data_IF_135170230690
#
_entry.id   IF_135170230690
#
_cell.length_a   1.000
_cell.length_b   1.000
_cell.length_c   1.000
_cell.angle_alpha   90.00
_cell.angle_beta   90.00
_cell.angle_gamma   90.00
#
_symmetry.space_group_name_H-M   'P 1'
#
loop_
_entity.id
_entity.type
_entity.pdbx_description
1 polymer ?
#
# COMPACT_ATOMS: atom_id res chain seq x y z
N UNK A 1 -9.98 -5.84 -12.42
CA UNK A 1 -10.56 -5.28 -11.21
C UNK A 1 -8.76 -5.07 -10.19
N UNK A 2 -9.19 -4.33 -9.61
CA UNK A 2 -7.70 -3.86 -9.11
C UNK A 2 -7.75 -3.26 -8.26
N UNK A 3 -6.80 -2.55 -7.07
CA UNK A 3 -6.91 -1.72 -6.22
C UNK A 3 -6.41 -1.21 -5.90
N UNK A 4 -6.52 0.42 -5.40
CA UNK A 4 -5.64 1.87 -5.84
C UNK A 4 -6.26 3.21 -4.42
N UNK A 5 -5.89 3.26 -3.29
CA UNK A 5 -6.66 4.04 -2.55
C UNK A 5 -5.04 5.28 -2.24
N UNK A 6 -5.76 6.25 -2.98
CA UNK A 6 -5.31 7.69 -2.34
C UNK A 6 -5.47 8.07 -1.11
N UNK A 7 -4.65 7.88 -0.17
CA UNK A 7 -4.79 8.67 1.56
C UNK A 7 -4.08 10.17 1.12
N UNK A 8 -5.32 11.16 1.48
CA UNK A 8 -4.92 12.37 1.88
C UNK A 8 -5.29 13.29 3.06
N UNK A 9 -4.01 13.17 3.85
CA UNK A 9 -3.85 13.46 5.47
C UNK A 9 -3.49 15.19 5.08
N UNK A 10 -4.58 15.79 5.56
CA UNK A 10 -4.29 17.57 5.16
C UNK A 10 -3.21 18.14 5.90
N UNK A 11 -2.10 18.66 5.26
CA UNK A 11 -0.69 19.07 5.88
C UNK A 11 0.01 18.02 6.65
N UNK A 12 0.07 16.77 6.27
CA UNK A 12 0.56 15.41 6.57
C UNK A 12 1.07 14.66 5.38
N UNK A 13 0.08 13.90 5.18
CA UNK A 13 0.88 13.01 4.05
C UNK A 13 -0.40 12.92 2.71
N UNK A 14 0.89 12.27 2.09
CA UNK A 14 -0.09 12.13 0.32
C UNK A 14 0.58 10.44 0.42
N UNK A 15 -0.74 9.32 0.23
CA UNK A 15 0.26 7.89 0.46
C UNK A 15 -0.69 7.73 -0.45
N UNK A 16 0.05 6.14 -1.38
CA UNK A 16 -0.76 5.77 -2.29
C UNK A 16 -0.62 4.03 -1.89
N UNK A 17 -1.75 3.23 -1.34
CA UNK A 17 -1.55 2.18 -1.32
C UNK A 17 -2.62 1.53 -2.38
N UNK A 18 -1.36 0.46 -3.04
CA UNK A 18 -1.87 -0.02 -3.74
C UNK A 18 -1.33 0.84 -5.57
N UNK A 19 -2.20 0.33 -6.45
CA UNK A 19 -2.64 1.10 -7.53
C UNK A 19 -2.46 -0.03 -8.71
N UNK A 20 -3.22 -0.86 -8.92
CA UNK A 20 -2.98 -1.86 -10.01
C UNK A 20 -3.97 -2.04 -10.76
N UNK A 21 -4.12 -3.02 -11.61
CA UNK A 21 -5.53 -3.61 -12.56
C UNK A 21 -5.34 -4.01 -13.07
N UNK A 22 -6.06 -5.72 -13.32
CA UNK A 22 -6.06 -6.49 -14.23
C UNK A 22 -7.03 -6.28 -15.63
N UNK A 23 -7.60 -5.64 -15.30
CA UNK A 23 -8.24 -5.75 -16.54
C UNK A 23 -8.21 -3.90 -17.38
N UNK A 24 -7.54 -3.08 -16.90
CA UNK A 24 -6.65 -1.80 -17.88
C UNK A 24 -5.40 -1.47 -17.49
N UNK A 25 -4.69 -1.24 -18.73
CA UNK A 25 -3.29 -0.60 -19.38
C UNK A 25 -3.44 0.50 -18.78
N UNK A 26 -1.85 0.91 -18.78
CA UNK A 26 -2.12 2.40 -18.30
C UNK A 26 -2.57 2.92 -17.20
N UNK A 27 -2.90 2.28 -15.97
CA UNK A 27 -3.44 2.46 -15.07
C UNK A 27 -2.91 3.83 -14.20
N UNK A 28 -1.37 3.79 -13.81
CA UNK A 28 -0.62 4.29 -13.40
C UNK A 28 -0.47 6.03 -14.16
N UNK A 29 -0.32 5.65 -15.63
CA UNK A 29 -0.32 7.22 -16.34
C UNK A 29 -1.61 7.61 -15.96
N UNK A 30 -2.60 7.30 -16.73
CA UNK A 30 -4.00 8.01 -17.07
C UNK A 30 -4.89 7.72 -15.54
N UNK A 31 -4.78 7.03 -14.41
CA UNK A 31 -5.61 7.39 -13.44
C UNK A 31 -5.16 8.32 -12.48
N UNK A 32 -3.99 7.10 -11.89
CA UNK A 32 -3.08 7.74 -10.55
C UNK A 32 -2.52 9.17 -10.62
N UNK A 33 -1.70 9.36 -11.77
CA UNK A 33 -0.37 10.44 -11.86
C UNK A 33 -1.89 11.51 -12.39
N UNK A 34 -3.15 11.41 -13.14
CA UNK A 34 -3.94 11.78 -13.69
C UNK A 34 -4.83 12.58 -12.56
N UNK A 35 -5.20 11.73 -11.57
CA UNK A 35 -5.48 12.18 -10.30
C UNK A 35 -4.83 13.00 -9.21
N UNK A 36 -3.57 12.80 -9.47
CA UNK A 36 -3.14 13.51 -8.04
C UNK A 36 -2.69 14.78 -8.80
N UNK A 37 -2.11 14.51 -10.29
CA UNK A 37 -2.38 16.17 -10.81
C UNK A 37 -3.44 16.99 -10.94
N UNK A 38 -4.66 16.43 -10.85
CA UNK A 38 -6.06 17.11 -10.85
C UNK A 38 -6.64 18.14 -9.20
N UNK A 39 -5.61 16.93 -7.96
CA UNK A 39 -5.48 17.25 -6.64
C UNK A 39 -4.70 18.60 -6.72
N UNK A 40 -3.82 19.03 -7.44
CA UNK A 40 -2.19 19.50 -7.25
C UNK A 40 -1.51 19.01 -6.29
N UNK A 41 -1.22 17.50 -6.21
CA UNK A 41 -0.54 16.76 -5.26
C UNK A 41 0.88 16.36 -6.27
N UNK A 42 1.63 16.93 -6.34
CA UNK A 42 2.86 17.30 -6.61
C UNK A 42 4.39 16.20 -5.84
N UNK A 43 3.60 15.07 -4.47
CA UNK A 43 4.67 14.68 -4.05
C UNK A 43 3.77 13.24 -3.33
N UNK A 44 4.35 12.40 -3.73
CA UNK A 44 3.44 10.92 -2.37
C UNK A 44 4.69 10.95 -1.62
N UNK A 45 4.19 11.10 -0.05
CA UNK A 45 5.33 10.71 0.72
C UNK A 45 5.71 8.89 0.74
N UNK A 46 4.65 8.48 0.65
CA UNK A 46 4.84 6.52 0.32
C UNK A 46 3.75 6.32 -0.64
N UNK A 47 4.21 5.38 -1.15
CA UNK A 47 3.13 4.12 -1.61
C UNK A 47 3.82 2.57 -0.89
N UNK A 48 2.21 2.60 -0.42
CA UNK A 48 2.43 0.84 0.26
C UNK A 48 1.91 0.14 -0.81
N UNK A 49 2.73 -1.37 -0.56
CA UNK A 49 1.99 -2.16 -1.52
C UNK A 49 1.88 -3.45 -0.70
N UNK A 50 0.27 -3.80 -0.65
CA UNK A 50 -0.30 -4.92 0.10
C UNK A 50 0.49 -6.42 0.07
N UNK A 51 0.61 -6.47 -1.55
CA UNK A 51 1.35 -7.83 -1.64
C UNK A 51 1.76 -7.61 -3.21
N UNK A 52 2.57 -8.60 -4.41
CA UNK A 52 2.87 -8.42 -5.31
C UNK A 52 2.11 -8.84 -6.75
N UNK A 53 0.86 -9.16 -6.50
CA UNK A 53 -0.13 -9.54 -7.82
C UNK A 53 0.12 -8.25 -8.26
N UNK A 54 -0.42 -8.64 -9.48
CA UNK A 54 -0.35 -7.72 -10.93
C UNK A 54 -1.43 -6.41 -10.72
N UNK A 55 -2.66 -7.10 -10.37
CA UNK A 55 -3.73 -5.93 -9.96
C UNK A 55 -3.28 -4.99 -8.92
N UNK A 56 -2.71 -4.69 -8.45
CA UNK A 56 -1.84 -4.21 -6.78
C UNK A 56 -0.91 -3.39 -7.77
N UNK A 57 -0.18 -3.94 -8.39
CA UNK A 57 1.28 -3.49 -8.34
C UNK A 57 1.39 -2.27 -10.06
N UNK A 58 0.74 -3.13 -11.39
CA UNK A 58 0.61 -2.29 -12.02
C UNK A 58 0.91 -1.47 -12.50
N UNK A 59 0.16 -0.52 -11.74
CA UNK A 59 0.31 1.45 -11.91
C UNK A 59 1.10 1.72 -11.03
N UNK A 60 1.62 0.79 -10.20
CA UNK A 60 3.01 1.72 -9.03
C UNK A 60 4.15 1.53 -10.03
N UNK A 61 4.12 0.43 -10.42
CA UNK A 61 5.47 -0.26 -11.40
C UNK A 61 5.89 1.07 -12.82
N UNK A 62 4.08 1.65 -13.01
CA UNK A 62 4.49 2.79 -14.60
C UNK A 62 4.61 3.98 -13.33
N UNK A 63 4.32 3.91 -12.74
CA UNK A 63 4.53 5.44 -11.71
C UNK A 63 6.27 5.19 -11.62
N UNK A 64 6.68 4.56 -11.16
CA UNK A 64 7.93 4.70 -10.68
C UNK A 64 9.03 4.54 -12.02
N UNK A 65 8.44 4.08 -12.98
CA UNK A 65 8.96 3.99 -14.16
C UNK A 65 9.13 5.43 -14.93
N UNK A 66 8.10 6.09 -14.58
CA UNK A 66 7.43 7.61 -15.31
C UNK A 66 8.68 8.31 -14.60
N UNK A 67 8.64 8.57 -12.79
CA UNK A 67 9.50 9.30 -11.97
C UNK A 67 11.27 9.07 -12.45
N UNK A 68 11.69 7.71 -12.79
CA UNK A 68 13.19 7.41 -12.73
C UNK A 68 13.14 8.11 -14.39
N UNK A 69 12.33 7.98 -15.32
CA UNK A 69 12.43 8.50 -16.69
C UNK A 69 12.27 10.20 -16.99
N UNK A 70 11.79 10.87 -15.75
CA UNK A 70 11.47 12.12 -15.65
C UNK A 70 10.28 12.65 -16.53
N UNK A 71 9.41 11.77 -16.61
CA UNK A 71 8.42 11.54 -17.61
C UNK A 71 7.37 12.57 -16.77
N UNK A 72 7.20 12.69 -15.45
CA UNK A 72 6.61 13.22 -14.29
C UNK A 72 7.25 14.19 -13.67
N UNK A 73 6.32 14.98 -13.02
CA UNK A 73 6.38 16.23 -11.83
C UNK A 73 6.19 15.89 -11.09
N UNK A 74 5.20 14.60 -10.68
CA UNK A 74 5.22 13.89 -9.48
C UNK A 74 6.46 13.03 -8.75
N UNK A 75 7.17 13.60 -7.20
CA UNK A 75 8.02 12.78 -6.67
C UNK A 75 7.29 12.29 -5.81
N UNK A 76 8.13 10.66 -5.44
CA UNK A 76 8.05 9.66 -4.40
C UNK A 76 9.20 9.61 -3.67
N UNK A 77 8.89 9.37 -2.69
CA UNK A 77 9.53 9.63 -1.63
C UNK A 77 10.24 8.19 -1.05
N UNK A 78 8.72 7.34 -0.76
CA UNK A 78 9.44 6.13 -0.36
C UNK A 78 8.13 4.94 -0.73
N UNK A 79 9.15 3.60 -1.39
CA UNK A 79 8.21 2.58 -1.74
C UNK A 79 8.32 1.53 -0.69
N UNK A 80 7.10 1.09 0.41
CA UNK A 80 7.14 0.21 1.24
C UNK A 80 6.66 -0.92 1.23
N UNK A 81 6.87 -2.14 1.13
CA UNK A 81 7.16 -3.53 1.17
C UNK A 81 6.72 -4.10 2.38
N UNK A 82 6.22 -5.16 2.60
CA UNK A 82 6.15 -6.15 3.30
C UNK A 82 7.20 -6.75 3.35
N UNK A 83 7.65 -7.05 4.54
CA UNK A 83 9.82 -8.23 4.73
C UNK A 83 9.26 -9.52 4.83
N UNK A 84 9.50 -9.83 3.67
CA UNK A 84 9.64 -10.82 3.30
C UNK A 84 10.98 -11.40 3.07
N UNK A 85 11.25 -13.25 3.34
CA UNK A 85 12.40 -13.61 3.50
C UNK A 85 12.79 -13.96 2.30
N UNK A 86 11.09 -14.58 1.75
CA UNK A 86 12.06 -14.50 -0.41
C UNK A 86 11.20 -13.92 -0.93
N UNK A 87 11.83 -13.25 -2.13
CA UNK A 87 11.40 -12.07 -2.66
C UNK A 87 10.61 -12.72 -3.86
N UNK A 88 9.39 -12.52 -4.41
CA UNK A 88 8.91 -13.05 -5.68
C UNK A 88 9.90 -11.98 -6.64
N UNK A 89 9.70 -12.68 -7.98
CA UNK A 89 10.25 -11.72 -9.30
C UNK A 89 9.22 -10.59 -9.20
N UNK A 90 8.05 -10.27 -9.17
CA UNK A 90 7.71 -8.68 -9.08
C UNK A 90 8.18 -7.85 -7.76
N UNK A 91 8.20 -8.24 -6.51
CA UNK A 91 9.28 -7.76 -5.84
C UNK A 91 10.46 -7.34 -6.09
N UNK A 92 11.12 -7.69 -6.56
CA UNK A 92 12.54 -7.56 -6.81
C UNK A 92 12.25 -6.50 -7.90
N UNK A 93 11.28 -6.45 -9.09
CA UNK A 93 11.42 -5.50 -9.80
C UNK A 93 10.92 -4.43 -9.16
N UNK A 94 10.10 -4.63 -8.75
CA UNK A 94 9.36 -3.31 -7.74
C UNK A 94 10.82 -2.38 -7.19
N UNK A 95 11.83 -3.19 -6.64
CA UNK A 95 13.11 -2.81 -6.07
C UNK A 95 13.92 -1.88 -7.18
N UNK A 96 14.04 -2.81 -7.97
CA UNK A 96 14.78 -2.25 -9.32
C UNK A 96 14.62 -0.93 -9.83
N UNK A 97 12.92 -1.11 -9.92
CA UNK A 97 12.21 0.09 -10.48
C UNK A 97 12.59 1.24 -9.53
N UNK A 98 12.41 1.37 -7.93
CA UNK A 98 12.34 2.02 -6.94
C UNK A 98 13.84 2.44 -6.95
N UNK A 99 15.13 2.01 -7.17
CA UNK A 99 16.46 2.40 -7.59
C UNK A 99 16.76 3.05 -8.35
N UNK A 100 15.82 3.09 -9.42
CA UNK A 100 16.42 3.55 -11.04
C UNK A 100 15.54 4.93 -10.94
N UNK A 101 14.62 4.95 -10.13
CA UNK A 101 13.57 6.33 -9.67
C UNK A 101 13.83 7.19 -8.74
N UNK A 102 15.63 6.83 -7.97
CA UNK A 102 15.30 7.33 -6.78
C UNK A 102 14.51 7.31 -5.81
N UNK A 103 14.11 6.49 -5.40
CA UNK A 103 12.95 5.97 -4.28
C UNK A 103 13.53 5.38 -3.16
N UNK A 104 13.60 5.83 -1.81
CA UNK A 104 14.00 4.77 -0.84
C UNK A 104 12.88 4.24 -0.63
N UNK A 105 13.52 2.30 -0.21
CA UNK A 105 12.66 1.24 -0.06
C UNK A 105 12.78 1.08 1.27
N UNK A 106 11.41 0.72 1.80
CA UNK A 106 11.45 0.41 3.32
C UNK A 106 10.95 -0.97 3.33
N UNK A 107 11.29 -2.02 4.00
CA UNK A 107 10.68 -2.86 4.11
C UNK A 107 10.35 -2.93 5.69
N UNK A 108 8.99 -3.75 5.84
CA UNK A 108 7.88 -3.49 7.06
C UNK A 108 7.43 -4.71 7.46
N UNK A 109 7.33 -4.81 8.85
CA UNK A 109 6.20 -6.33 9.27
C UNK A 109 5.30 -5.49 10.77
N UNK A 110 5.19 -6.90 10.98
CA UNK A 110 4.15 -6.38 12.30
C UNK A 110 4.86 -6.38 13.46
N UNK A 111 4.16 -5.12 13.98
CA UNK A 111 4.83 -4.61 14.95
C UNK A 111 5.48 -2.86 14.65
N UNK A 112 5.89 -2.69 13.59
CA UNK A 112 6.77 -1.72 12.53
C UNK A 112 5.48 -1.04 13.09
N UNK A 113 5.48 0.54 13.28
CA UNK A 113 4.76 1.55 13.39
C UNK A 113 5.65 2.90 12.71
N UNK A 114 4.32 3.82 11.56
CA UNK A 114 4.90 4.92 10.80
C UNK A 114 4.26 6.33 11.46
N UNK A 115 4.99 6.87 11.96
CA UNK A 115 4.47 8.38 12.20
C UNK A 115 4.91 9.62 11.48
N UNK A 116 3.70 10.56 11.15
CA UNK A 116 4.09 11.87 10.77
C UNK A 116 3.39 12.86 11.19
N UNK A 117 3.23 13.63 11.93
CA UNK A 117 2.57 14.51 12.62
C UNK A 117 1.86 13.91 13.59
N UNK A 118 0.52 14.16 13.39
CA UNK A 118 -0.40 13.48 14.11
C UNK A 118 -1.18 12.08 13.88
N UNK A 119 -0.54 11.12 12.61
CA UNK A 119 -1.29 10.57 11.72
C UNK A 119 -0.09 9.46 12.03
N UNK A 120 -0.56 8.45 12.46
CA UNK A 120 -0.23 6.71 12.71
C UNK A 120 -0.18 5.61 11.98
N UNK A 121 0.13 5.03 11.19
CA UNK A 121 0.27 3.68 10.41
C UNK A 121 0.88 2.53 11.47
N UNK A 122 0.27 1.57 11.90
CA UNK A 122 0.68 0.01 12.40
C UNK A 122 0.83 -0.73 11.37
N UNK A 123 1.56 -1.04 11.15
CA UNK A 123 1.71 -2.95 10.81
C UNK A 123 1.17 -3.87 11.49
N UNK A 124 0.52 -4.50 10.81
CA UNK A 124 -0.44 -5.77 11.68
C UNK A 124 0.44 -6.43 11.59
N UNK A 125 0.48 -7.16 10.27
CA UNK A 125 0.94 -8.32 9.30
C UNK A 125 1.98 -7.65 7.91
N UNK A 126 2.86 -8.74 7.36
CA UNK A 126 3.04 -9.50 7.85
C UNK A 126 3.99 -9.69 9.29
N UNK A 127 3.86 -11.19 9.92
CA UNK A 127 5.15 -10.94 11.11
C UNK A 127 6.25 -11.06 10.03
N UNK A 128 7.17 -11.36 11.66
CA UNK A 128 8.28 -11.56 11.11
C UNK A 128 8.75 -13.03 10.50
N UNK A 129 9.73 -13.32 9.28
CA UNK A 129 9.97 -14.96 8.69
C UNK A 129 8.52 -14.70 7.96
N UNK A 130 7.90 -14.26 7.55
CA UNK A 130 7.13 -14.13 6.25
C UNK A 130 8.16 -14.68 4.76
N UNK A 131 7.46 -16.12 4.56
CA UNK A 131 7.86 -16.13 3.18
C UNK A 131 7.77 -15.67 1.75
N UNK A 132 6.63 -15.18 1.63
CA UNK A 132 5.97 -14.63 0.73
C UNK A 132 5.61 -15.78 -0.29
N UNK A 133 5.66 -17.06 0.05
CA UNK A 133 5.10 -18.41 -1.03
C UNK A 133 4.07 -17.93 -1.37
N UNK A 134 2.62 -17.06 -0.63
CA UNK A 134 1.32 -17.39 -0.59
C UNK A 134 1.28 -15.46 -0.46
N UNK A 135 1.40 -14.65 -1.55
CA UNK A 135 2.21 -13.19 -1.66
C UNK A 135 0.42 -12.71 -0.82
N UNK A 136 -1.13 -13.35 -1.01
CA UNK A 136 -2.42 -12.91 -0.22
C UNK A 136 -2.41 -13.15 1.22
N UNK A 137 -2.16 -14.17 1.59
CA UNK A 137 -1.87 -14.77 3.03
C UNK A 137 -0.69 -13.78 3.69
N UNK A 138 0.29 -13.53 2.94
CA UNK A 138 0.98 -12.34 3.53
C UNK A 138 1.29 -11.01 3.11
N UNK A 139 0.13 -11.01 2.53
CA UNK A 139 -0.14 -9.26 2.11
C UNK A 139 -0.22 -8.57 3.45
N UNK A 140 0.43 -7.26 3.47
CA UNK A 140 0.49 -6.22 4.45
C UNK A 140 -0.44 -5.93 4.88
N UNK A 141 -0.94 -5.65 6.71
CA UNK A 141 -2.21 -4.97 7.14
C UNK A 141 -1.82 -4.48 7.54
N UNK A 142 -2.33 -3.12 7.66
CA UNK A 142 -1.67 -2.14 8.13
C UNK A 142 -3.43 -0.99 8.80
N UNK A 143 -2.88 -0.34 10.00
CA UNK A 143 -4.02 0.34 10.70
C UNK A 143 -3.41 1.36 10.51
N UNK A 144 -4.36 3.18 10.04
CA UNK A 144 -4.10 4.21 10.33
C UNK A 144 -5.21 4.45 11.26
N UNK A 145 -4.41 5.83 12.39
CA UNK A 145 -4.75 6.25 13.14
C UNK A 145 -4.48 8.06 12.86
N UNK A 146 -5.62 8.33 13.00
CA UNK A 146 -5.64 10.24 12.47
C UNK A 146 -6.86 10.89 12.96
N UNK A 147 -6.52 11.30 14.48
CA UNK A 147 -7.02 11.93 15.91
C UNK A 147 -8.66 11.26 15.95
N UNK A 148 -9.51 10.97 15.48
CA UNK A 148 -10.43 9.68 16.12
C UNK A 148 -10.72 8.85 14.73
N UNK A 149 -10.34 9.17 13.86
CA UNK A 149 -10.25 8.44 12.40
C UNK A 149 -9.19 7.16 12.93
N UNK A 150 -10.39 5.98 12.32
CA UNK A 150 -9.62 4.93 12.61
C UNK A 150 -9.67 4.16 10.79
N UNK A 151 -8.75 3.71 10.08
CA UNK A 151 -8.66 3.15 8.91
C UNK A 151 -8.16 1.74 8.66
N UNK A 152 -8.38 0.54 8.44
CA UNK A 152 -8.31 -0.52 8.43
C UNK A 152 -7.79 -0.82 6.99
N UNK A 153 -6.80 -1.54 6.40
CA UNK A 153 -6.29 -1.87 4.99
C UNK A 153 -5.62 -3.23 5.35
N UNK A 154 -6.26 -4.35 4.65
CA UNK A 154 -6.24 -5.93 4.36
C UNK A 154 -5.54 -5.90 3.28
N UNK A 155 -5.52 -5.46 2.60
CA UNK A 155 -5.06 -6.05 1.19
C UNK A 155 -6.12 -7.12 1.03
N UNK A 156 -5.64 -8.40 -0.15
CA UNK A 156 -6.34 -9.64 -0.55
C UNK A 156 -5.67 -10.55 0.65
N UNK A 157 -5.87 -10.37 1.97
CA UNK A 157 -5.54 -11.60 2.50
C UNK A 157 -6.89 -12.74 3.04
N UNK A 158 -6.38 -13.79 3.11
CA UNK A 158 -7.37 -15.24 3.00
C UNK A 158 -7.83 -15.32 4.26
N UNK A 159 -8.45 -15.99 4.54
CA UNK A 159 -9.86 -16.60 5.90
C UNK A 159 -8.32 -16.57 6.85
N UNK A 160 -7.30 -17.71 6.76
CA UNK A 160 -6.39 -17.73 7.73
C UNK A 160 -5.83 -16.65 8.43
N UNK A 161 -5.23 -15.28 7.58
CA UNK A 161 -4.77 -14.62 8.00
C UNK A 161 -5.65 -13.49 8.75
N UNK A 162 -6.60 -13.53 8.41
CA UNK A 162 -8.25 -12.51 8.95
C UNK A 162 -8.03 -13.75 10.55
N UNK A 163 -8.54 -14.97 10.39
CA UNK A 163 -8.66 -15.24 11.58
C UNK A 163 -7.46 -15.39 12.67
N UNK A 164 -6.10 -15.03 12.08
CA UNK A 164 -5.00 -14.84 12.95
C UNK A 164 -4.88 -13.75 13.27
N UNK A 165 -5.10 -12.86 12.56
CA UNK A 165 -5.58 -11.09 12.87
C UNK A 165 -6.63 -10.79 14.34
N UNK A 166 -7.68 -11.30 13.94
CA UNK A 166 -8.89 -11.33 14.62
C UNK A 166 -8.34 -12.21 16.61
N UNK A 167 -7.93 -13.14 15.90
CA UNK A 167 -7.27 -13.66 17.50
C UNK A 167 -6.30 -13.05 18.21
N UNK A 168 -5.00 -12.11 17.51
CA UNK A 168 -4.12 -11.42 18.41
C UNK A 168 -4.61 -10.26 18.67
N UNK A 169 -4.96 -9.14 17.93
CA UNK A 169 -5.24 -7.58 17.86
C UNK A 169 -7.15 -8.01 18.15
N UNK A 170 -7.35 -7.09 19.19
CA UNK A 170 -8.96 -6.51 19.11
C UNK A 170 -8.92 -5.36 17.78
N UNK A 171 -9.23 -6.23 16.92
CA UNK A 171 -9.70 -5.51 15.47
C UNK A 171 -10.71 -4.32 16.49
N UNK A 172 -10.52 -2.89 16.85
CA UNK A 172 -11.48 -2.05 17.60
C UNK A 172 -13.07 -1.91 16.36
N UNK A 173 -14.05 -1.17 16.99
CA UNK A 173 -15.00 -0.42 15.71
C UNK A 173 -14.18 0.16 14.87
N UNK A 174 -13.64 -0.18 13.69
CA UNK A 174 -13.03 0.77 12.62
C UNK A 174 -13.85 1.74 12.06
N UNK A 175 -13.58 3.37 11.54
CA UNK A 175 -14.28 4.80 10.73
C UNK A 175 -14.29 3.50 9.23
N UNK A 176 -13.27 3.09 8.85
CA UNK A 176 -13.13 2.58 7.49
C UNK A 176 -12.25 1.49 7.06
N UNK A 177 -12.79 0.39 6.56
CA UNK A 177 -12.30 -0.95 6.05
C UNK A 177 -11.87 -1.06 4.71
N UNK A 178 -10.51 -1.30 3.99
CA UNK A 178 -10.76 -1.75 2.71
C UNK A 178 -10.52 -3.20 3.25
N UNK A 179 -10.94 -3.96 2.82
CA UNK A 179 -10.94 -5.81 2.25
C UNK A 179 -11.17 -6.39 0.91
N UNK A 180 -10.12 -6.86 0.48
CA UNK A 180 -10.37 -7.69 -0.65
C UNK A 180 -12.24 -8.10 -0.44
N UNK A 181 -12.87 -8.77 -2.14
CA UNK A 181 -14.26 -8.15 -2.41
C UNK A 181 -15.01 -9.23 -1.74
N UNK A 182 -15.26 -9.73 -0.51
CA UNK A 182 -15.97 -10.21 0.48
C UNK A 182 -16.31 -9.23 1.73
N UNK A 183 -17.30 -8.45 0.98
CA UNK A 183 -18.27 -7.10 2.27
C UNK A 183 -18.13 -7.61 3.48
N UNK A 184 -17.90 -6.97 4.61
CA UNK A 184 -18.67 -6.39 5.47
C UNK A 184 -18.52 -4.14 5.91
N UNK A 185 -18.92 -3.79 5.09
CA UNK A 185 -18.94 -2.19 5.54
C UNK A 185 -19.74 -1.82 6.83
N UNK A 186 -18.80 -1.93 8.00
CA UNK A 186 -19.95 -0.91 9.14
C UNK A 186 -19.63 0.41 9.34
N UNK A 187 -20.95 0.99 8.76
CA UNK A 187 -20.64 2.58 9.21
C UNK A 187 -21.65 2.47 10.26
N UNK A 188 -20.77 3.56 11.16
CA UNK A 188 -21.57 4.41 12.56
C UNK A 188 -21.86 5.89 12.20
#
# INVERSE_FOLDING_TARGET
>A
QGDGIVLEIEGTWNLLIDGGSSNKSAVGQYQILSYLKSRGISRLDGIFISHTDGDHISGTEEILEYVGKGLTSIRVDHLILPDWEEEPENYLKLRELAQTADVQVLQVKAGDRICYGNAQLDILWPEKGAVGEDVNEEAMVMELEYGKFKGLFTGDIGMETEKKLQSAHRLEDVDFLSSPSWFAVFYR
#
